data_IF_059457759824
#
_entry.id   IF_059457759824
#
_cell.length_a   1.000
_cell.length_b   1.000
_cell.length_c   1.000
_cell.angle_alpha   90.00
_cell.angle_beta   90.00
_cell.angle_gamma   90.00
#
_symmetry.space_group_name_H-M   'P 1'
#
loop_
_entity.id
_entity.type
_entity.pdbx_description
1 polymer ?
#
# COMPACT_ATOMS: atom_id res chain seq x y z
N UNK A 1 31.34 53.87 -39.85
CA UNK A 1 29.68 54.02 -39.30
C UNK A 1 29.31 52.40 -39.43
N UNK A 2 28.93 51.79 -38.50
CA UNK A 2 28.58 50.64 -38.80
C UNK A 2 27.55 50.30 -39.43
N UNK A 3 27.57 49.49 -40.14
CA UNK A 3 26.30 50.02 -41.43
C UNK A 3 24.77 49.20 -40.59
N UNK A 4 23.59 50.20 -40.69
CA UNK A 4 22.63 49.81 -40.19
C UNK A 4 21.72 48.76 -40.18
N UNK A 5 22.35 48.37 -41.54
CA UNK A 5 21.39 46.78 -42.15
C UNK A 5 22.37 46.07 -41.17
N UNK A 6 23.79 45.96 -40.84
CA UNK A 6 24.08 44.95 -39.96
C UNK A 6 23.90 45.02 -38.37
N UNK A 7 23.65 46.34 -38.01
CA UNK A 7 23.27 46.24 -36.43
C UNK A 7 21.71 46.22 -36.29
N UNK A 8 21.09 46.58 -37.40
CA UNK A 8 19.57 45.68 -37.62
C UNK A 8 19.25 44.09 -37.22
N UNK A 9 20.07 43.54 -38.08
CA UNK A 9 20.90 42.17 -38.28
C UNK A 9 21.02 41.47 -36.77
N UNK A 10 22.04 42.14 -36.39
CA UNK A 10 22.47 41.69 -34.93
C UNK A 10 21.68 41.72 -34.14
N UNK A 11 20.75 43.19 -33.64
CA UNK A 11 19.89 43.36 -32.87
C UNK A 11 18.84 42.38 -33.12
N UNK A 12 18.03 41.92 -34.45
CA UNK A 12 17.24 40.95 -34.44
C UNK A 12 17.35 39.84 -34.31
N UNK A 13 19.03 39.00 -34.73
CA UNK A 13 19.50 37.61 -34.25
C UNK A 13 19.55 37.75 -32.75
N UNK A 14 19.49 38.29 -32.24
CA UNK A 14 18.76 38.46 -30.57
C UNK A 14 17.50 38.04 -30.32
N UNK A 15 16.98 37.76 -31.27
CA UNK A 15 14.76 38.17 -30.94
C UNK A 15 14.88 36.07 -31.57
N UNK A 16 15.59 35.34 -32.06
CA UNK A 16 15.57 34.54 -33.33
C UNK A 16 16.05 33.27 -32.44
N UNK A 17 16.98 33.86 -31.09
CA UNK A 17 16.95 32.44 -29.84
C UNK A 17 15.54 32.34 -29.71
N UNK A 18 14.53 31.43 -30.51
CA UNK A 18 13.31 30.95 -30.45
C UNK A 18 13.57 30.03 -29.02
N UNK A 19 13.96 29.71 -27.87
CA UNK A 19 13.47 28.62 -26.97
C UNK A 19 12.70 28.97 -26.98
N UNK A 20 11.92 27.47 -27.95
CA UNK A 20 10.35 27.27 -27.63
C UNK A 20 9.97 26.81 -26.17
N UNK A 21 10.04 27.22 -25.64
CA UNK A 21 9.57 27.11 -24.00
C UNK A 21 8.46 25.98 -24.46
N UNK A 22 8.91 24.98 -24.61
CA UNK A 22 7.69 23.20 -24.68
C UNK A 22 7.19 23.54 -23.47
N UNK A 23 5.56 23.61 -23.91
CA UNK A 23 4.75 23.62 -23.02
C UNK A 23 4.62 22.75 -22.19
N UNK A 24 4.17 22.28 -20.65
CA UNK A 24 4.04 21.36 -20.05
C UNK A 24 2.29 20.54 -20.53
N UNK A 25 2.33 20.88 -21.95
CA UNK A 25 1.47 20.31 -22.36
C UNK A 25 1.69 19.46 -23.22
N UNK A 26 3.16 19.73 -24.14
CA UNK A 26 3.83 19.62 -25.55
C UNK A 26 4.71 18.34 -24.50
N UNK A 27 4.96 18.68 -23.68
CA UNK A 27 6.10 17.68 -22.73
C UNK A 27 5.19 16.68 -22.51
N UNK A 28 4.17 16.73 -21.76
CA UNK A 28 3.18 15.40 -22.05
C UNK A 28 3.01 14.70 -23.20
N UNK A 29 2.52 15.21 -24.06
CA UNK A 29 2.30 14.76 -25.68
C UNK A 29 3.80 14.03 -25.94
N UNK A 30 4.55 14.32 -26.17
CA UNK A 30 6.11 13.97 -26.45
C UNK A 30 6.42 12.59 -25.80
N UNK A 31 5.46 12.40 -24.07
CA UNK A 31 6.04 11.58 -23.49
C UNK A 31 4.88 10.34 -23.46
N UNK A 32 4.04 10.49 -24.35
CA UNK A 32 2.64 10.04 -23.81
C UNK A 32 2.55 7.97 -23.77
N UNK A 33 3.63 7.76 -24.41
CA UNK A 33 3.80 6.60 -24.32
C UNK A 33 4.80 5.75 -22.81
N UNK A 34 5.28 6.77 -22.57
CA UNK A 34 5.92 6.69 -21.20
C UNK A 34 4.37 6.56 -19.85
N UNK A 35 4.22 7.50 -20.74
CA UNK A 35 2.49 7.81 -19.32
C UNK A 35 1.61 6.29 -19.57
N UNK A 36 1.46 6.26 -20.99
CA UNK A 36 0.88 4.68 -20.87
C UNK A 36 1.09 3.71 -19.97
N UNK A 37 2.66 3.65 -19.84
CA UNK A 37 2.98 2.60 -19.27
C UNK A 37 2.87 3.18 -17.82
N UNK A 38 3.37 4.38 -17.30
CA UNK A 38 2.40 4.94 -16.03
C UNK A 38 1.04 4.33 -15.65
N UNK A 39 0.20 4.41 -16.41
CA UNK A 39 -1.68 4.50 -16.07
C UNK A 39 -1.30 2.94 -16.12
N UNK A 40 -0.83 1.78 -16.86
CA UNK A 40 -0.74 0.30 -16.98
C UNK A 40 -0.01 0.04 -15.77
N UNK A 41 0.66 0.18 -14.92
CA UNK A 41 1.86 0.42 -13.72
C UNK A 41 0.86 0.07 -12.58
N UNK A 42 -0.04 -0.09 -12.06
CA UNK A 42 -1.32 0.34 -11.03
C UNK A 42 -0.83 1.42 -10.15
N UNK A 43 0.31 2.07 -10.57
CA UNK A 43 0.78 3.07 -9.37
C UNK A 43 -0.98 4.39 -9.12
N UNK A 44 -0.96 4.69 -8.00
CA UNK A 44 -1.43 5.94 -8.10
C UNK A 44 -1.36 7.19 -8.90
N UNK A 45 -2.06 8.02 -8.90
CA UNK A 45 -1.88 9.49 -9.98
C UNK A 45 -0.94 9.94 -9.05
N UNK A 46 -1.26 9.86 -7.71
CA UNK A 46 0.46 10.46 -7.12
C UNK A 46 1.49 10.10 -7.58
N UNK A 47 1.56 8.84 -7.27
CA UNK A 47 2.70 8.52 -7.80
C UNK A 47 3.36 8.42 -8.76
N UNK A 48 2.35 8.49 -9.98
CA UNK A 48 2.67 8.51 -11.70
C UNK A 48 3.13 9.59 -12.01
N UNK A 49 2.29 10.93 -10.93
CA UNK A 49 2.88 12.00 -11.11
C UNK A 49 4.25 12.79 -10.54
N UNK A 50 4.47 12.05 -9.31
CA UNK A 50 5.90 11.83 -8.90
C UNK A 50 6.94 11.27 -9.59
N UNK A 51 6.75 10.09 -10.47
CA UNK A 51 7.41 9.63 -11.58
C UNK A 51 7.47 10.28 -12.98
N UNK A 52 6.77 11.02 -12.90
CA UNK A 52 6.77 12.03 -14.25
C UNK A 52 7.70 12.75 -13.89
N UNK A 53 7.39 13.96 -13.28
CA UNK A 53 8.16 15.10 -12.58
C UNK A 53 9.87 14.54 -12.05
N UNK A 54 10.20 13.21 -11.59
CA UNK A 54 11.66 12.30 -11.56
C UNK A 54 12.39 12.50 -12.56
N UNK A 55 11.64 12.15 -13.75
CA UNK A 55 11.79 11.63 -14.89
C UNK A 55 12.09 12.70 -16.42
N UNK A 56 10.53 13.26 -16.32
CA UNK A 56 10.32 14.26 -17.65
C UNK A 56 10.24 15.64 -16.79
N UNK A 57 9.38 16.42 -16.50
CA UNK A 57 9.27 17.75 -15.94
C UNK A 57 8.49 17.77 -14.05
N UNK A 58 8.43 18.63 -13.90
CA UNK A 58 7.31 19.19 -13.22
C UNK A 58 6.31 19.75 -13.51
N UNK A 59 5.03 18.47 -13.05
CA UNK A 59 3.72 18.76 -13.63
C UNK A 59 2.78 18.74 -12.22
N UNK A 60 1.52 19.68 -12.49
CA UNK A 60 0.65 19.36 -10.93
C UNK A 60 -0.45 18.46 -11.19
N UNK A 61 -0.67 17.77 -10.26
CA UNK A 61 -1.42 16.54 -10.18
C UNK A 61 -2.81 16.95 -11.11
N UNK A 62 -3.17 18.07 -10.96
CA UNK A 62 -4.70 18.52 -12.08
C UNK A 62 -4.05 18.71 -13.19
N UNK A 63 -3.17 19.42 -13.41
CA UNK A 63 -2.66 19.42 -14.93
C UNK A 63 -2.71 18.04 -16.02
N UNK A 64 -2.01 16.89 -14.90
CA UNK A 64 -1.72 15.58 -15.60
C UNK A 64 -2.87 14.83 -15.85
N UNK A 65 -4.35 15.06 -14.58
CA UNK A 65 -4.94 14.45 -14.80
C UNK A 65 -5.89 15.00 -15.67
N UNK A 66 -6.15 16.37 -16.37
CA UNK A 66 -6.68 17.12 -17.28
C UNK A 66 -6.15 16.61 -18.36
N UNK A 67 -4.92 16.34 -18.53
CA UNK A 67 -4.64 15.55 -20.10
C UNK A 67 -4.86 14.65 -19.95
N UNK A 68 -4.25 13.45 -18.84
CA UNK A 68 -4.94 12.24 -19.53
C UNK A 68 -6.53 11.74 -19.83
N UNK A 69 -7.20 12.96 -18.89
CA UNK A 69 -8.82 13.17 -19.73
C UNK A 69 -8.73 13.46 -20.93
N UNK A 70 -7.62 14.67 -21.53
CA UNK A 70 -8.25 14.90 -22.40
C UNK A 70 -7.66 14.05 -23.68
N UNK A 71 -6.46 13.69 -23.58
CA UNK A 71 -5.81 12.63 -24.66
C UNK A 71 -5.50 11.08 -24.67
N UNK A 72 -6.18 10.73 -23.51
CA UNK A 72 -6.09 9.21 -22.67
C UNK A 72 -6.70 8.76 -22.07
N UNK A 73 -8.06 9.07 -22.29
CA UNK A 73 -9.27 8.97 -21.64
C UNK A 73 -9.61 7.40 -21.52
N UNK A 74 -9.80 6.60 -22.05
CA UNK A 74 -9.69 4.96 -22.01
C UNK A 74 -8.23 4.61 -21.33
N UNK A 75 -7.34 4.80 -21.51
CA UNK A 75 -6.31 4.44 -20.96
C UNK A 75 -6.48 4.80 -19.59
N UNK A 76 -6.78 6.23 -19.22
CA UNK A 76 -6.77 6.58 -17.83
C UNK A 76 -7.65 5.80 -17.10
N UNK A 77 -8.95 5.97 -17.64
CA UNK A 77 -10.33 5.05 -17.35
C UNK A 77 -9.79 3.50 -16.57
N UNK A 78 -9.05 2.81 -17.53
CA UNK A 78 -8.45 1.52 -17.41
C UNK A 78 -6.98 1.31 -16.19
N UNK A 79 -6.45 2.37 -16.43
CA UNK A 79 -5.29 2.64 -15.19
C UNK A 79 -6.19 2.68 -13.75
N UNK A 80 -6.96 3.84 -13.38
CA UNK A 80 -7.71 3.51 -12.57
C UNK A 80 -8.15 2.57 -11.70
N UNK A 81 -9.16 1.61 -12.72
CA UNK A 81 -9.71 0.11 -12.43
C UNK A 81 -8.53 -0.34 -12.24
N UNK A 82 -7.20 -1.01 -13.13
CA UNK A 82 -6.37 -1.31 -12.77
C UNK A 82 -5.78 -0.98 -10.80
N UNK A 83 -5.51 0.11 -10.72
CA UNK A 83 -5.02 0.87 -9.47
C UNK A 83 -5.47 0.41 -8.03
N UNK A 84 -6.77 0.20 -8.54
CA UNK A 84 -8.11 -0.17 -8.01
C UNK A 84 -8.07 -1.70 -7.61
N UNK A 85 -7.82 -2.22 -8.44
CA UNK A 85 -7.72 -4.15 -8.38
C UNK A 85 -6.54 -4.37 -7.66
N UNK A 86 -5.15 -3.74 -8.60
CA UNK A 86 -3.79 -3.95 -7.85
C UNK A 86 -3.05 -4.08 -6.15
N UNK A 87 -4.23 -2.71 -5.82
CA UNK A 87 -4.41 -2.72 -4.18
C UNK A 87 -4.77 -3.45 -3.36
N UNK A 88 -5.39 -4.60 -4.17
CA UNK A 88 -5.78 -5.56 -3.30
C UNK A 88 -5.38 -6.91 -3.74
N UNK A 89 -4.14 -7.37 -4.61
CA UNK A 89 -3.90 -7.87 -4.85
C UNK A 89 -3.22 -8.89 -3.53
N UNK A 90 -3.13 -8.74 -2.66
CA UNK A 90 -2.57 -9.20 -1.49
C UNK A 90 -4.05 -9.96 -0.74
N UNK A 91 -4.76 -9.39 -0.90
CA UNK A 91 -6.26 -9.59 0.12
C UNK A 91 -6.64 -11.33 -1.51
N UNK A 92 -6.36 -10.93 -2.21
CA UNK A 92 -6.89 -11.38 -3.92
C UNK A 92 -6.04 -13.19 -3.37
N UNK A 93 -4.79 -12.92 -3.60
CA UNK A 93 -3.59 -13.74 -3.59
C UNK A 93 -3.91 -14.76 -2.52
N UNK A 94 -3.87 -13.86 -1.01
CA UNK A 94 -4.13 -14.96 0.25
C UNK A 94 -5.83 -15.82 0.09
N UNK A 95 -6.47 -15.30 -0.56
CA UNK A 95 -7.87 -15.88 -0.37
C UNK A 95 -7.75 -16.80 -1.53
N UNK A 96 -7.16 -16.79 -2.90
CA UNK A 96 -6.85 -17.96 -3.96
C UNK A 96 -6.14 -18.90 -2.94
N UNK A 97 -5.34 -18.51 -2.38
CA UNK A 97 -4.12 -19.53 -1.55
C UNK A 97 -4.79 -20.47 -0.52
N UNK A 98 -5.74 -19.97 0.02
CA UNK A 98 -5.82 -20.72 1.63
C UNK A 98 -7.14 -21.18 0.93
N UNK A 99 -8.44 -20.71 0.39
CA UNK A 99 -9.90 -21.23 0.31
C UNK A 99 -9.50 -22.80 -0.45
N UNK A 100 -9.99 -23.59 -0.02
CA UNK A 100 -10.50 -24.96 -0.96
C UNK A 100 -10.61 -25.23 -2.13
N UNK A 101 -11.96 -24.68 -2.48
CA UNK A 101 -12.65 -24.33 -3.69
C UNK A 101 -12.73 -22.87 -3.86
N UNK A 102 -11.85 -21.83 -3.95
CA UNK A 102 -11.69 -20.44 -4.37
C UNK A 102 -13.02 -20.28 -5.31
N UNK A 103 -13.98 -18.78 -5.04
CA UNK A 103 -15.07 -18.75 -6.01
C UNK A 103 -14.54 -17.03 -5.90
N UNK A 104 -14.84 -16.57 -7.48
CA UNK A 104 -14.51 -15.43 -7.48
C UNK A 104 -15.71 -14.69 -6.83
N UNK A 105 -17.29 -15.17 -6.96
CA UNK A 105 -18.57 -14.33 -6.27
C UNK A 105 -18.05 -14.22 -4.69
N UNK A 106 -17.61 -15.17 -4.13
CA UNK A 106 -17.17 -14.91 -2.74
C UNK A 106 -16.33 -13.98 -2.27
N UNK A 107 -14.87 -14.19 -3.20
CA UNK A 107 -13.77 -13.12 -3.36
C UNK A 107 -14.20 -11.53 -3.47
N UNK A 108 -15.33 -11.75 -4.61
CA UNK A 108 -15.71 -9.98 -5.13
C UNK A 108 -17.04 -9.67 -3.91
N UNK A 109 -17.56 -10.28 -2.90
CA UNK A 109 -17.94 -9.91 -1.77
C UNK A 109 -17.68 -9.57 -0.98
N UNK A 110 -16.15 -10.08 -0.41
CA UNK A 110 -15.27 -10.31 0.31
C UNK A 110 -14.87 -8.83 -0.27
N UNK A 111 -14.50 -8.27 -0.90
CA UNK A 111 -13.88 -6.93 -1.09
C UNK A 111 -14.85 -5.96 -1.05
N UNK A 112 -16.22 -6.32 -1.37
CA UNK A 112 -16.99 -5.66 -1.54
C UNK A 112 -17.78 -4.67 -0.58
N UNK A 113 -17.97 -6.16 0.83
CA UNK A 113 -17.86 -5.67 2.29
C UNK A 113 -17.29 -4.74 2.79
N UNK A 114 -15.93 -5.62 2.35
CA UNK A 114 -14.60 -4.65 3.28
C UNK A 114 -14.66 -3.02 2.25
N UNK A 115 -15.34 -2.75 2.09
CA UNK A 115 -15.15 -1.45 0.68
C UNK A 115 -14.02 -1.06 -0.66
N UNK A 116 -12.74 -1.92 0.19
CA UNK A 116 -12.04 -2.42 -0.85
C UNK A 116 -12.31 -1.69 -2.47
N UNK A 117 -13.49 -1.93 -3.06
CA UNK A 117 -13.49 -2.09 -4.60
C UNK A 117 -14.37 -0.54 -4.77
N UNK A 118 -14.50 0.27 -3.92
CA UNK A 118 -15.18 1.61 -4.10
C UNK A 118 -14.38 2.19 -5.02
N UNK A 119 -14.50 2.96 -6.20
CA UNK A 119 -13.73 4.50 -6.82
C UNK A 119 -13.86 5.34 -5.90
N UNK A 120 -15.00 6.02 -5.12
CA UNK A 120 -15.12 7.23 -4.64
C UNK A 120 -15.95 7.13 -2.81
N UNK A 121 -15.17 7.36 -2.11
CA UNK A 121 -14.56 7.31 -1.08
C UNK A 121 -16.43 7.89 -0.17
N UNK A 122 -16.81 8.64 -0.67
CA UNK A 122 -18.56 9.24 -0.29
C UNK A 122 -19.39 8.59 -1.01
N UNK A 123 -19.27 8.09 -2.05
CA UNK A 123 -20.41 7.48 -3.22
C UNK A 123 -20.67 5.54 -2.71
N UNK A 124 -21.52 5.56 -1.38
CA UNK A 124 -21.72 4.32 -1.67
C UNK A 124 -22.19 3.61 -2.59
N UNK A 125 -22.58 3.71 -3.88
CA UNK A 125 -22.62 3.40 -5.68
C UNK A 125 -21.51 3.25 -6.06
N UNK A 126 -20.21 3.68 -5.60
CA UNK A 126 -18.92 3.36 -6.34
C UNK A 126 -18.44 2.26 -6.60
N UNK A 127 -18.79 1.71 -6.43
CA UNK A 127 -18.07 -0.13 -6.13
C UNK A 127 -17.83 -0.12 -7.84
N UNK A 128 -16.63 -1.42 -8.09
CA UNK A 128 -16.61 -1.43 -9.45
C UNK A 128 -17.71 -2.82 -9.67
N UNK A 129 -18.29 -2.65 -10.76
CA UNK A 129 -19.21 -4.04 -10.84
C UNK A 129 -18.66 -5.32 -11.02
N UNK A 130 -19.54 -6.62 -10.61
CA UNK A 130 -18.25 -7.89 -10.66
C UNK A 130 -17.63 -8.30 -12.33
N UNK A 131 -18.79 -7.44 -13.31
CA UNK A 131 -18.10 -7.97 -14.64
C UNK A 131 -16.77 -7.43 -14.82
N UNK A 132 -16.58 -5.70 -14.46
CA UNK A 132 -15.62 -4.71 -14.71
C UNK A 132 -14.33 -6.27 -13.62
N UNK A 133 -14.78 -6.65 -12.41
CA UNK A 133 -13.72 -7.45 -11.16
C UNK A 133 -13.74 -8.77 -11.85
N UNK A 134 -14.23 -9.55 -12.72
CA UNK A 134 -13.97 -10.57 -12.95
C UNK A 134 -12.87 -10.36 -14.35
N UNK A 135 -13.29 -9.14 -15.17
CA UNK A 135 -12.08 -9.12 -16.40
C UNK A 135 -11.13 -9.11 -15.98
N UNK A 136 -10.78 -8.10 -14.50
CA UNK A 136 -9.65 -7.43 -14.73
C UNK A 136 -8.85 -8.96 -13.78
N UNK A 137 -9.59 -9.99 -13.16
CA UNK A 137 -8.91 -10.97 -12.26
C UNK A 137 -8.28 -12.00 -13.68
N UNK A 138 -9.05 -12.30 -14.52
CA UNK A 138 -9.00 -12.87 -15.08
C UNK A 138 -7.82 -12.50 -16.16
N UNK A 139 -7.76 -11.44 -16.63
CA UNK A 139 -6.64 -10.83 -17.42
C UNK A 139 -5.40 -11.06 -16.41
N UNK A 140 -5.52 -10.70 -15.08
CA UNK A 140 -4.02 -11.27 -14.17
C UNK A 140 -3.86 -12.15 -13.80
N UNK A 141 -4.56 -13.39 -13.86
CA UNK A 141 -4.16 -14.64 -13.18
C UNK A 141 -3.83 -15.56 -14.38
N UNK A 142 -4.61 -14.75 -16.12
CA UNK A 142 -3.73 -15.41 -17.14
C UNK A 142 -2.45 -15.19 -17.17
N UNK A 143 -1.90 -13.90 -17.43
CA UNK A 143 -0.69 -13.27 -17.19
C UNK A 143 0.12 -13.91 -16.57
N UNK A 144 -0.29 -14.29 -15.07
CA UNK A 144 0.54 -15.10 -14.16
C UNK A 144 0.50 -16.63 -14.57
N UNK A 145 -0.25 -17.23 -15.20
CA UNK A 145 -0.23 -18.86 -15.79
C UNK A 145 -1.22 -19.26 -14.35
N UNK A 146 -2.51 -18.69 -13.50
CA UNK A 146 -2.88 -19.28 -12.45
C UNK A 146 -4.33 -18.95 -12.71
N UNK A 147 -4.67 -18.79 -14.23
CA UNK A 147 -6.03 -18.83 -14.32
C UNK A 147 -7.06 -20.10 -13.75
N UNK A 148 -6.59 -21.05 -13.42
CA UNK A 148 -7.14 -22.49 -13.15
C UNK A 148 -7.19 -22.61 -11.78
N UNK A 149 -6.75 -21.64 -10.63
CA UNK A 149 -6.81 -21.64 -9.30
C UNK A 149 -8.27 -21.32 -8.82
N UNK A 150 -8.85 -20.53 -9.70
CA UNK A 150 -10.41 -19.98 -8.73
C UNK A 150 -11.74 -20.34 -9.63
N UNK A 151 -12.39 -20.51 -9.23
CA UNK A 151 -13.94 -20.52 -10.21
C UNK A 151 -14.64 -19.27 -10.54
N UNK A 152 -14.75 -18.89 -11.73
CA UNK A 152 -15.47 -17.95 -11.89
C UNK A 152 -16.82 -18.53 -12.29
N UNK A 153 -17.67 -17.60 -11.43
CA UNK A 153 -19.02 -18.52 -11.32
C UNK A 153 -19.95 -17.02 -11.44
N UNK A 154 -21.41 -17.18 -11.61
CA UNK A 154 -22.16 -16.33 -12.35
C UNK A 154 -22.85 -15.98 -11.20
N UNK A 155 -23.12 -14.11 -10.95
CA UNK A 155 -23.54 -13.45 -9.93
C UNK A 155 -24.92 -13.42 -9.46
N UNK A 156 -25.54 -14.17 -10.31
CA UNK A 156 -27.41 -14.50 -10.08
C UNK A 156 -27.75 -15.10 -9.19
N UNK A 157 -26.90 -15.55 -8.02
CA UNK A 157 -27.57 -16.14 -6.62
C UNK A 157 -27.30 -15.38 -5.64
N UNK A 158 -26.91 -13.85 -6.04
CA UNK A 158 -26.42 -12.81 -4.85
C UNK A 158 -28.15 -12.69 -3.98
N UNK A 159 -29.85 -12.72 -4.49
CA UNK A 159 -30.93 -12.35 -4.29
C UNK A 159 -31.48 -13.33 -3.10
N UNK A 160 -30.53 -14.93 -3.41
CA UNK A 160 -31.67 -16.08 -2.16
C UNK A 160 -30.30 -16.49 -1.66
N UNK A 161 -30.54 -16.07 -0.46
CA UNK A 161 -29.97 -16.55 0.81
C UNK A 161 -29.85 -15.42 1.92
N UNK A 162 -31.04 -14.53 2.46
CA UNK A 162 -31.34 -14.32 3.75
C UNK A 162 -32.55 -15.22 3.90
N UNK A 163 -31.71 -16.40 4.56
CA UNK A 163 -32.31 -16.97 6.07
C UNK A 163 -31.99 -18.59 6.58
N UNK A 164 -30.99 -18.53 7.27
CA UNK A 164 -30.75 -19.28 8.58
C UNK A 164 -29.99 -20.68 8.13
N UNK A 165 -28.78 -20.18 8.35
CA UNK A 165 -28.03 -21.09 8.89
C UNK A 165 -26.83 -21.28 10.07
N UNK A 166 -27.34 -21.47 11.65
CA UNK A 166 -26.62 -21.60 12.58
C UNK A 166 -25.13 -22.88 11.97
N UNK A 167 -24.45 -21.40 11.49
CA UNK A 167 -22.68 -21.97 11.77
C UNK A 167 -22.20 -21.91 13.07
N UNK A 168 -22.07 -23.35 13.51
CA UNK A 168 -21.58 -24.14 14.61
C UNK A 168 -20.03 -24.17 13.54
N UNK A 169 -19.37 -23.34 13.77
CA UNK A 169 -17.92 -23.19 13.96
C UNK A 169 -17.28 -24.60 13.77
N UNK A 170 -17.65 -25.73 13.21
CA UNK A 170 -16.38 -26.80 13.26
C UNK A 170 -14.96 -26.06 12.27
N UNK A 171 -14.72 -25.54 13.33
CA UNK A 171 -12.50 -24.87 12.72
C UNK A 171 -12.02 -26.03 12.41
N UNK A 172 -12.16 -26.20 11.59
CA UNK A 172 -10.79 -27.57 10.87
C UNK A 172 -9.27 -26.95 11.33
N UNK A 173 -8.68 -27.49 12.57
CA UNK A 173 -7.49 -27.03 12.84
C UNK A 173 -6.81 -27.26 12.22
N UNK A 174 -6.31 -26.23 10.73
CA UNK A 174 -4.90 -26.88 10.45
C UNK A 174 -4.07 -26.63 11.48
N UNK A 175 -3.24 -27.22 11.26
CA UNK A 175 -1.46 -27.02 11.83
C UNK A 175 -1.09 -26.46 11.95
N UNK A 176 -0.81 -25.81 10.53
CA UNK A 176 0.12 -24.74 9.98
C UNK A 176 -0.64 -23.36 10.27
N UNK A 177 -1.53 -22.85 11.08
CA UNK A 177 -2.17 -21.80 10.83
C UNK A 177 -1.82 -20.93 12.32
N UNK A 178 -1.54 -20.19 12.23
CA UNK A 178 -1.01 -19.21 13.30
C UNK A 178 -2.51 -17.96 13.62
N UNK A 179 -2.40 -18.17 14.43
CA UNK A 179 -3.24 -17.29 15.27
C UNK A 179 -2.87 -15.53 15.33
N UNK A 180 -3.79 -14.84 14.88
CA UNK A 180 -2.97 -13.25 15.26
C UNK A 180 -4.62 -12.92 16.07
N UNK A 181 -4.24 -12.25 17.03
CA UNK A 181 -5.33 -11.36 17.67
C UNK A 181 -5.14 -9.86 17.53
N UNK A 182 -6.62 -9.49 16.99
CA UNK A 182 -6.83 -8.17 16.41
C UNK A 182 -7.63 -7.22 17.72
N UNK A 183 -7.60 -6.02 17.22
CA UNK A 183 -7.56 -4.74 18.03
C UNK A 183 -9.17 -4.77 18.94
N UNK A 184 -10.25 -5.38 17.71
CA UNK A 184 -11.13 -5.45 18.09
C UNK A 184 -11.48 -6.80 18.79
N UNK A 185 -10.66 -7.55 19.50
CA UNK A 185 -10.50 -8.73 20.73
C UNK A 185 -11.15 -10.05 19.71
N UNK A 186 -11.49 -10.11 18.59
CA UNK A 186 -11.44 -10.83 17.30
C UNK A 186 -10.25 -11.58 16.76
N UNK A 187 -10.06 -12.66 16.49
CA UNK A 187 -8.68 -13.14 15.97
C UNK A 187 -8.67 -13.58 14.43
N UNK A 188 -8.07 -13.53 13.78
CA UNK A 188 -7.80 -14.10 12.43
C UNK A 188 -6.63 -15.25 12.56
N UNK A 189 -6.84 -16.39 11.16
CA UNK A 189 -5.92 -17.05 11.16
C UNK A 189 -4.90 -16.91 9.76
N UNK A 190 -3.57 -16.95 10.55
CA UNK A 190 -2.65 -16.59 9.23
C UNK A 190 -1.68 -18.10 8.95
N UNK A 191 -1.74 -18.01 7.59
CA UNK A 191 -0.55 -18.78 7.24
C UNK A 191 1.13 -18.20 7.63
N UNK A 192 2.14 -19.06 7.99
CA UNK A 192 3.48 -18.26 8.18
C UNK A 192 4.02 -17.41 7.03
N UNK A 193 3.86 -17.49 5.72
CA UNK A 193 4.72 -17.04 4.37
C UNK A 193 3.43 -15.35 4.36
N UNK A 194 1.95 -15.25 4.54
CA UNK A 194 1.41 -14.06 4.90
C UNK A 194 2.55 -13.50 5.63
N UNK A 195 2.78 -14.61 6.89
CA UNK A 195 2.98 -13.51 8.08
C UNK A 195 4.34 -13.03 8.03
N UNK A 196 5.56 -13.57 7.29
CA UNK A 196 6.80 -13.25 6.54
C UNK A 196 6.51 -11.65 5.81
N UNK A 197 5.79 -11.91 5.11
CA UNK A 197 5.72 -10.59 4.37
C UNK A 197 4.79 -9.28 4.19
N UNK A 198 3.56 -9.69 5.27
CA UNK A 198 2.60 -8.84 5.39
C UNK A 198 2.46 -8.82 6.90
N UNK A 199 1.07 -7.95 7.31
CA UNK A 199 0.58 -7.76 8.47
C UNK A 199 -1.05 -7.30 8.05
N UNK A 200 -1.95 -7.87 9.25
CA UNK A 200 -3.74 -7.41 9.00
C UNK A 200 -3.80 -6.08 9.02
N UNK A 201 -4.56 -4.89 8.10
CA UNK A 201 -4.69 -3.87 7.67
C UNK A 201 -6.06 -3.92 8.23
N UNK A 202 -6.26 -2.63 8.76
CA UNK A 202 -8.04 -2.00 9.21
C UNK A 202 -8.79 -2.23 7.46
N UNK A 203 -9.43 -2.54 7.22
CA UNK A 203 -10.27 -2.44 5.71
C UNK A 203 -10.65 -0.87 5.67
N UNK A 204 -10.52 -0.36 4.60
CA UNK A 204 -10.65 1.10 4.08
C UNK A 204 -10.17 1.72 4.58
N UNK A 205 -8.76 2.05 5.37
CA UNK A 205 -7.81 2.75 6.36
C UNK A 205 -7.09 3.70 4.49
N UNK A 206 -7.48 4.74 4.73
CA UNK A 206 -7.04 5.63 4.12
C UNK A 206 -5.65 6.10 4.33
N UNK A 207 -4.99 5.40 5.44
CA UNK A 207 -3.77 5.82 6.05
C UNK A 207 -3.11 3.92 5.44
N UNK A 208 -2.61 4.30 4.37
CA UNK A 208 -1.80 3.27 4.53
C UNK A 208 -1.03 2.64 5.70
N UNK A 209 -0.46 1.03 5.49
CA UNK A 209 -0.25 1.12 6.77
C UNK A 209 -0.77 0.31 8.31
N UNK A 210 -1.98 0.99 8.39
CA UNK A 210 -2.58 1.48 9.67
C UNK A 210 -3.16 -0.28 9.77
N UNK A 211 -2.38 -0.58 10.89
CA UNK A 211 -2.03 -2.31 11.58
C UNK A 211 -3.17 -2.21 12.67
N UNK A 212 -4.51 -3.63 12.39
CA UNK A 212 -5.05 -4.07 12.72
C UNK A 212 -5.05 -5.09 14.40
N UNK A 213 -3.75 -5.71 14.17
CA UNK A 213 -3.16 -6.55 14.58
C UNK A 213 -3.23 -6.09 16.07
N UNK A 214 -3.18 -6.72 17.39
CA UNK A 214 -3.57 -6.29 18.51
C UNK A 214 -1.39 -6.17 19.06
N UNK A 215 -0.53 -6.91 19.11
CA UNK A 215 0.50 -7.28 19.56
C UNK A 215 1.55 -6.03 18.63
N UNK A 216 1.50 -4.84 18.80
CA UNK A 216 2.31 -3.84 18.05
C UNK A 216 2.70 -3.09 19.22
N UNK A 217 4.37 -3.24 18.97
CA UNK A 217 5.31 -2.40 19.63
C UNK A 217 5.91 -0.84 18.49
N UNK A 218 6.14 -0.32 19.44
CA UNK A 218 6.92 1.05 18.79
C UNK A 218 8.08 1.44 19.59
N UNK A 219 8.93 1.82 18.92
CA UNK A 219 10.57 2.00 19.56
C UNK A 219 10.97 3.39 18.60
N UNK A 220 11.45 3.96 19.22
CA UNK A 220 12.14 5.15 18.64
C UNK A 220 13.41 5.41 18.93
N UNK A 221 14.19 6.05 17.33
CA UNK A 221 15.93 5.61 17.81
C UNK A 221 15.93 6.66 19.07
N UNK A 222 15.41 8.03 19.74
CA UNK A 222 15.75 8.33 20.64
C UNK A 222 14.05 8.81 21.29
N UNK A 223 14.37 8.76 22.47
CA UNK A 223 13.09 9.29 23.71
C UNK A 223 13.80 10.01 24.51
N UNK A 224 13.38 10.93 25.04
CA UNK A 224 13.67 11.99 26.12
C UNK A 224 14.90 11.67 26.71
N UNK A 225 15.66 12.38 25.43
CA UNK A 225 17.39 12.57 25.57
C UNK A 225 18.14 11.73 25.29
N UNK A 226 17.48 10.48 25.65
CA UNK A 226 18.13 8.83 25.05
C UNK A 226 17.84 8.18 23.86
N UNK A 227 19.26 8.10 22.94
CA UNK A 227 19.65 7.31 22.16
C UNK A 227 19.19 6.18 22.37
N UNK A 228 18.22 5.24 21.79
CA UNK A 228 17.51 4.10 21.85
C UNK A 228 18.05 2.89 20.31
N UNK A 229 19.82 2.50 20.76
CA UNK A 229 20.46 1.70 19.76
C UNK A 229 19.04 0.39 19.65
N UNK A 230 18.79 0.47 18.45
CA UNK A 230 18.19 -1.05 17.78
C UNK A 230 18.74 -1.92 17.73
N UNK A 231 20.04 -2.09 18.09
CA UNK A 231 20.93 -3.20 18.14
C UNK A 231 20.82 -3.84 19.21
N UNK A 232 20.44 -2.85 19.96
CA UNK A 232 20.53 -3.73 21.83
C UNK A 232 19.40 -3.92 22.29
N UNK A 233 18.46 -2.88 21.87
CA UNK A 233 16.61 -3.73 21.49
C UNK A 233 16.73 -5.59 21.14
N UNK A 234 17.40 -5.55 19.86
CA UNK A 234 17.80 -6.78 18.91
C UNK A 234 17.64 -7.99 20.11
N UNK A 235 18.65 -7.18 20.64
CA UNK A 235 19.39 -8.32 21.92
C UNK A 235 18.77 -8.54 22.55
N UNK A 236 17.94 -7.82 23.21
CA UNK A 236 17.46 -7.69 24.29
C UNK A 236 16.14 -8.77 24.55
N UNK A 237 15.72 -8.87 23.22
CA UNK A 237 14.64 -8.92 22.31
C UNK A 237 14.83 -10.49 22.16
N UNK A 238 16.01 -10.84 21.92
CA UNK A 238 16.34 -12.19 21.54
C UNK A 238 16.64 -13.06 22.89
N UNK A 239 17.22 -12.47 24.17
CA UNK A 239 18.05 -13.18 24.78
C UNK A 239 16.56 -13.22 26.26
N UNK A 240 15.39 -12.65 26.11
CA UNK A 240 14.50 -12.18 27.09
C UNK A 240 13.63 -12.66 27.28
N UNK A 241 12.74 -13.14 25.62
CA UNK A 241 11.53 -13.98 24.97
C UNK A 241 10.34 -12.89 25.65
N UNK A 242 10.80 -11.51 25.51
CA UNK A 242 9.34 -10.52 25.95
C UNK A 242 8.59 -9.91 24.75
N UNK A 243 8.92 -10.47 24.01
CA UNK A 243 8.11 -9.99 22.50
C UNK A 243 7.39 -11.34 22.29
N UNK A 244 6.07 -11.22 21.97
CA UNK A 244 5.05 -12.93 21.67
C UNK A 244 5.49 -12.76 20.32
N UNK A 245 5.90 -14.17 19.67
CA UNK A 245 5.98 -14.40 18.52
C UNK A 245 4.95 -14.06 17.76
N UNK A 246 5.02 -13.72 16.56
CA UNK A 246 4.82 -12.72 15.32
C UNK A 246 4.10 -11.51 15.59
N UNK A 247 4.56 -10.69 16.64
CA UNK A 247 4.39 -9.44 16.63
C UNK A 247 4.85 -8.29 15.79
N UNK A 248 4.54 -7.72 15.63
CA UNK A 248 5.14 -6.36 14.96
C UNK A 248 5.71 -5.36 15.51
N UNK A 249 6.75 -4.90 15.02
CA UNK A 249 7.58 -4.07 15.24
C UNK A 249 7.84 -2.93 14.72
N UNK A 250 7.81 -1.87 15.27
CA UNK A 250 7.76 -0.11 14.19
C UNK A 250 9.00 0.22 14.79
N UNK A 251 9.95 0.56 14.60
CA UNK A 251 11.35 0.99 14.60
C UNK A 251 10.89 2.41 13.79
N UNK A 252 10.90 3.68 14.46
CA UNK A 252 11.17 4.78 13.84
C UNK A 252 12.20 5.16 14.32
N UNK A 253 13.47 5.46 13.18
CA UNK A 253 14.31 5.68 12.87
C UNK A 253 14.53 7.28 12.41
N UNK A 254 13.64 8.17 12.38
CA UNK A 254 13.10 9.10 11.46
C UNK A 254 14.43 10.17 12.23
N UNK A 255 15.15 10.13 13.15
CA UNK A 255 16.19 11.30 14.15
C UNK A 255 17.52 10.94 13.36
N UNK A 256 17.51 9.92 12.29
CA UNK A 256 18.90 9.24 11.85
C UNK A 256 18.90 9.39 10.20
N UNK A 257 17.92 8.47 10.00
CA UNK A 257 17.88 8.04 8.01
C UNK A 257 16.50 8.79 7.82
N UNK A 258 15.43 9.46 8.59
CA UNK A 258 14.02 9.77 8.13
C UNK A 258 13.11 8.36 7.45
N UNK A 259 13.54 7.26 8.39
CA UNK A 259 13.02 6.31 7.71
C UNK A 259 12.22 5.72 8.86
N UNK A 260 11.46 4.55 8.93
CA UNK A 260 9.98 3.85 9.57
C UNK A 260 10.33 2.63 9.04
N UNK A 261 10.78 1.53 9.70
CA UNK A 261 10.95 0.27 9.49
C UNK A 261 9.63 -0.34 10.47
N UNK A 262 9.00 -0.97 9.58
CA UNK A 262 8.05 -2.38 10.24
C UNK A 262 8.55 -3.93 10.01
N UNK A 263 9.14 -4.37 11.30
CA UNK A 263 9.56 -5.86 11.52
C UNK A 263 8.31 -6.95 11.81
N UNK A 264 8.28 -8.25 11.76
CA UNK A 264 7.72 -8.68 12.28
C UNK A 264 8.65 -9.76 12.74
N UNK A 265 8.54 -10.04 14.36
CA UNK A 265 8.96 -10.66 15.29
C UNK A 265 8.76 -12.46 14.73
N UNK A 266 9.48 -13.39 14.05
CA UNK A 266 8.96 -14.30 14.53
C UNK A 266 10.52 -15.35 14.79
N UNK A 267 9.75 -16.54 15.30
CA UNK A 267 11.11 -17.58 15.60
C UNK A 267 12.34 -16.65 16.53
N UNK A 268 12.43 -15.75 16.78
CA UNK A 268 13.48 -15.20 18.01
C UNK A 268 14.62 -14.68 16.37
N UNK A 269 13.65 -14.10 15.92
CA UNK A 269 14.38 -13.03 14.51
C UNK A 269 13.23 -12.24 14.29
N UNK A 270 13.75 -10.52 13.66
CA UNK A 270 12.81 -9.70 13.08
C UNK A 270 13.39 -9.89 11.50
N UNK A 271 12.27 -9.82 10.80
CA UNK A 271 12.01 -10.13 9.33
C UNK A 271 11.30 -8.84 8.99
N UNK A 272 11.89 -7.89 8.29
CA UNK A 272 11.55 -6.24 7.62
C UNK A 272 10.45 -6.97 6.66
N UNK A 273 9.03 -6.29 7.30
CA UNK A 273 8.04 -6.12 6.55
C UNK A 273 8.26 -4.71 4.97
N UNK A 274 8.44 -3.65 5.43
CA UNK A 274 8.67 -2.81 5.41
C UNK A 274 9.14 -1.45 5.76
N UNK A 275 9.40 -0.34 4.53
CA UNK A 275 10.22 0.78 4.66
C UNK A 275 9.77 1.66 4.26
N UNK A 276 8.90 2.86 5.12
CA UNK A 276 8.62 4.38 4.91
C UNK A 276 9.17 5.26 5.12
N UNK A 277 8.60 6.42 4.43
CA UNK A 277 9.37 7.74 4.72
C UNK A 277 8.55 8.02 6.24
N UNK A 278 9.29 8.89 7.65
CA UNK A 278 8.86 8.82 8.38
C UNK A 278 8.22 9.80 8.79
N UNK A 279 8.19 11.50 7.94
CA UNK A 279 7.82 12.28 7.39
C UNK A 279 5.91 12.20 7.05
N UNK A 280 6.22 10.78 6.53
CA UNK A 280 4.36 10.18 5.41
C UNK A 280 3.65 9.75 6.42
N UNK A 281 4.03 9.14 7.32
CA UNK A 281 3.60 8.11 8.37
C UNK A 281 3.07 9.11 9.91
N UNK A 282 3.63 10.54 10.58
CA UNK A 282 3.32 11.50 11.68
C UNK A 282 1.85 11.34 12.25
N UNK A 283 1.18 11.71 10.89
CA UNK A 283 -0.69 12.09 11.32
C UNK A 283 -1.33 10.80 10.87
N UNK A 284 -0.48 10.26 9.86
CA UNK A 284 -2.01 8.71 9.94
C UNK A 284 -1.89 7.80 10.81
N UNK A 285 -0.53 7.30 11.37
CA UNK A 285 -0.13 6.49 12.47
C UNK A 285 -0.24 6.45 13.79
N UNK A 286 -0.83 7.79 14.56
CA UNK A 286 -0.85 8.45 15.28
C UNK A 286 -1.62 7.39 16.97
N UNK A 287 -2.77 7.05 16.70
CA UNK A 287 -3.20 5.43 17.23
C UNK A 287 -2.30 4.12 17.49
N UNK A 288 -1.74 3.74 16.17
CA UNK A 288 -0.78 3.08 16.14
C UNK A 288 0.26 3.58 16.90
N UNK A 289 0.66 4.66 16.73
CA UNK A 289 2.45 4.60 17.53
C UNK A 289 1.72 5.37 19.25
N UNK A 290 0.62 5.20 19.54
CA UNK A 290 0.12 5.39 20.84
C UNK A 290 0.02 3.91 21.66
N UNK A 291 -0.31 2.76 21.11
CA UNK A 291 -0.77 1.65 21.73
C UNK A 291 0.74 0.72 21.16
N UNK A 292 1.57 1.11 19.80
CA UNK A 292 2.65 0.70 20.08
C UNK A 292 3.53 1.00 21.20
N UNK A 293 3.81 2.49 22.04
CA UNK A 293 4.80 2.66 22.94
C UNK A 293 4.05 2.53 24.45
N UNK A 294 2.84 2.12 24.27
CA UNK A 294 2.30 1.62 25.69
C UNK A 294 2.52 0.31 25.87
N UNK A 295 2.49 -0.42 24.74
CA UNK A 295 2.78 -2.26 24.78
C UNK A 295 4.78 -2.19 25.35
N UNK A 296 5.19 -1.47 24.37
CA UNK A 296 6.66 -0.82 24.24
C UNK A 296 6.88 -0.96 25.85
N UNK A 297 6.86 0.42 26.48
CA UNK A 297 7.16 1.03 28.10
C UNK A 297 6.67 -0.38 29.04
N UNK A 298 5.26 -0.70 28.73
CA UNK A 298 4.82 -1.45 29.81
C UNK A 298 5.93 -3.13 29.60
N UNK A 299 6.23 -3.54 28.57
CA UNK A 299 6.93 -4.97 28.48
C UNK A 299 8.97 -4.25 28.97
N UNK A 300 9.05 -3.17 28.42
CA UNK A 300 10.50 -2.96 28.35
C UNK A 300 10.93 -2.07 29.76
N UNK A 301 10.03 -1.02 30.16
CA UNK A 301 10.51 -0.05 31.27
C UNK A 301 11.37 -0.59 32.10
N UNK A 302 11.61 -1.74 32.58
CA UNK A 302 12.78 -2.43 33.45
C UNK A 302 13.70 -2.65 33.06
N UNK A 303 13.94 -3.05 31.59
CA UNK A 303 15.35 -3.62 30.78
C UNK A 303 15.54 -1.64 30.05
N UNK A 304 15.06 -0.80 30.24
CA UNK A 304 15.25 0.57 29.39
C UNK A 304 16.40 1.16 30.74
N UNK A 305 16.59 0.87 31.51
CA UNK A 305 17.91 1.17 32.63
C UNK A 305 19.14 0.53 32.43
N UNK A 306 18.99 -0.68 31.32
CA UNK A 306 20.46 -1.64 31.09
C UNK A 306 20.73 -1.11 29.54
N UNK A 307 19.85 -0.62 28.80
CA UNK A 307 19.90 0.02 27.51
C UNK A 307 21.39 1.39 27.27
N UNK A 308 21.25 1.86 29.04
CA UNK A 308 22.40 2.86 28.67
C UNK A 308 23.67 2.35 28.79
N UNK A 309 24.72 2.70 27.53
CA UNK A 309 25.54 2.41 27.35
C UNK A 309 26.07 3.27 26.72
#
# INVERSE_FOLDING_TARGET
MKNKKEIFIDLISCLDETNIKISKKDLFLQNIEYIKKLLFSGLSTKRQVDKFCEEIDIISRSAYEKYCKEFLKEEYEKGLLNTLFLRNLKTIAYFITEEKNPKASELYKKLLENGSLKQFRNKKDSSIDYSTFINLLKEFLKDKGYEELIEYDNISNLNEENETNNKTEIKIENPNKIKIDLVDDTSEYCNLEFLKTNFIEFENSYIDNNIKEKNVYYIQARYIDKEYSFENFKKIVLENSLIENYSIIIHNNSTIDTKLYIYRYINNGLILLKTLDALSCVFELEELIRRGRENFFYKFEKYLNRIIT
#
